data_IF_098369958302
#
_entry.id   IF_098369958302
#
_cell.length_a   1.000
_cell.length_b   1.000
_cell.length_c   1.000
_cell.angle_alpha   90.00
_cell.angle_beta   90.00
_cell.angle_gamma   90.00
#
_symmetry.space_group_name_H-M   'P 1'
#
loop_
_entity.id
_entity.type
_entity.pdbx_description
1 polymer ?
#
# COMPACT_ATOMS: atom_id res chain seq x y z
N UNK A 1 -16.62 -4.02 9.88
CA UNK A 1 -15.63 -3.80 9.44
C UNK A 1 -15.76 -2.87 7.75
N UNK A 2 -15.37 -1.85 6.99
CA UNK A 2 -15.54 -1.45 5.66
C UNK A 2 -16.14 -2.38 5.04
N UNK A 3 -16.84 -2.43 4.39
CA UNK A 3 -18.06 -3.28 3.74
C UNK A 3 -17.09 -3.48 1.94
N UNK A 4 -16.48 -2.02 1.99
CA UNK A 4 -15.34 -2.07 0.50
C UNK A 4 -14.66 -3.31 0.61
N UNK A 5 -13.84 -3.88 1.93
CA UNK A 5 -12.57 -4.94 2.12
C UNK A 5 -13.39 -6.32 1.51
N UNK A 6 -14.61 -6.59 1.40
CA UNK A 6 -15.61 -7.77 1.92
C UNK A 6 -15.57 -7.69 -0.26
N UNK A 7 -15.63 -7.17 -0.71
CA UNK A 7 -16.19 -7.23 -2.00
C UNK A 7 -15.42 -8.72 -2.60
N UNK A 8 -16.02 -9.12 -3.90
CA UNK A 8 -15.63 -10.27 -4.50
C UNK A 8 -14.67 -9.35 -5.43
N UNK A 9 -14.15 -8.66 -5.83
CA UNK A 9 -13.64 -7.90 -6.42
C UNK A 9 -11.70 -8.18 -6.09
N UNK A 10 -12.16 -8.02 -4.88
CA UNK A 10 -10.66 -7.31 -3.89
C UNK A 10 -10.24 -8.88 -3.12
N UNK A 11 -11.17 -9.99 -3.46
CA UNK A 11 -10.61 -10.86 -2.62
C UNK A 11 -10.56 -12.48 -3.11
N UNK A 12 -9.77 -13.17 -2.41
CA UNK A 12 -9.64 -14.82 -3.25
C UNK A 12 -10.29 -15.48 -2.39
N UNK A 13 -10.70 -16.50 -2.94
CA UNK A 13 -11.65 -17.80 -2.34
C UNK A 13 -10.24 -18.52 -1.42
N UNK A 14 -10.37 -18.90 -0.58
CA UNK A 14 -9.51 -18.99 0.33
C UNK A 14 -9.91 -20.62 0.75
N UNK A 15 -10.92 -20.73 0.88
CA UNK A 15 -11.97 -22.44 0.75
C UNK A 15 -13.43 -22.25 0.52
N UNK A 16 -13.63 -23.89 0.40
CA UNK A 16 -15.37 -23.87 -0.16
C UNK A 16 -15.72 -25.27 0.77
N UNK A 17 -16.18 -25.04 1.50
CA UNK A 17 -16.99 -26.26 2.18
C UNK A 17 -18.20 -26.12 2.44
N UNK A 18 -18.75 -27.69 2.28
CA UNK A 18 -20.14 -28.01 1.87
C UNK A 18 -21.09 -27.55 3.66
N UNK A 19 -22.13 -26.95 4.07
CA UNK A 19 -22.61 -26.74 5.15
C UNK A 19 -23.75 -28.05 5.31
N UNK A 20 -24.37 -28.05 6.33
CA UNK A 20 -25.26 -28.92 6.50
C UNK A 20 -26.21 -28.81 5.85
N UNK A 21 -26.59 -27.77 5.27
CA UNK A 21 -27.66 -27.58 4.23
C UNK A 21 -27.31 -28.33 2.85
N UNK A 22 -26.29 -28.89 2.71
CA UNK A 22 -25.62 -29.32 1.57
C UNK A 22 -25.64 -28.19 0.30
N UNK A 23 -25.47 -26.61 0.82
CA UNK A 23 -24.54 -25.47 0.07
C UNK A 23 -23.07 -25.49 0.34
N UNK A 24 -22.64 -25.14 -0.98
CA UNK A 24 -21.19 -24.50 -0.47
C UNK A 24 -21.01 -23.04 -0.26
N UNK A 25 -20.60 -23.10 1.23
CA UNK A 25 -19.42 -21.83 1.86
C UNK A 25 -18.46 -21.65 1.14
N UNK A 26 -18.49 -20.00 0.86
CA UNK A 26 -16.81 -19.80 0.19
C UNK A 26 -16.02 -18.63 1.60
N UNK A 27 -15.09 -18.82 1.73
CA UNK A 27 -14.54 -18.41 3.02
C UNK A 27 -13.58 -17.32 2.00
N UNK A 28 -13.40 -15.95 2.03
CA UNK A 28 -12.79 -15.72 1.11
C UNK A 28 -11.45 -14.73 2.05
N UNK A 29 -10.36 -14.35 1.39
CA UNK A 29 -9.20 -13.71 2.18
C UNK A 29 -9.29 -12.48 1.19
N UNK A 30 -9.06 -10.89 1.84
CA UNK A 30 -8.88 -9.75 1.00
C UNK A 30 -7.11 -9.69 0.35
N UNK A 31 -7.59 -9.18 -0.56
CA UNK A 31 -6.17 -9.11 -1.11
C UNK A 31 -5.24 -8.20 -0.63
N UNK A 32 -3.63 -7.99 -0.24
CA UNK A 32 -3.39 -7.29 0.41
C UNK A 32 -2.76 -5.78 -0.48
N UNK A 33 -3.01 -4.76 0.19
CA UNK A 33 -2.88 -3.74 -0.08
C UNK A 33 -2.10 -2.94 -0.03
N UNK A 34 -1.44 -2.37 -0.73
CA UNK A 34 0.06 -1.53 -0.79
C UNK A 34 -0.80 0.04 -1.25
N UNK A 35 -0.31 0.95 -0.02
CA UNK A 35 -0.66 2.50 -0.80
C UNK A 35 0.32 3.49 -0.88
N UNK A 36 0.93 3.23 -2.22
CA UNK A 36 1.33 4.36 -3.15
C UNK A 36 1.14 6.19 -3.08
N UNK A 37 1.87 6.88 -2.53
CA UNK A 37 1.03 7.90 -2.45
C UNK A 37 2.67 8.75 -3.49
N UNK A 38 1.73 10.18 -4.30
CA UNK A 38 2.81 10.32 -4.86
C UNK A 38 2.30 12.58 -4.61
N UNK A 39 3.79 12.44 -4.39
CA UNK A 39 3.86 14.07 -3.57
C UNK A 39 4.35 14.98 -4.94
N UNK A 40 3.31 15.96 -4.93
CA UNK A 40 3.67 17.06 -5.96
C UNK A 40 4.64 18.35 -5.61
N UNK A 41 5.58 17.98 -4.09
CA UNK A 41 5.96 19.11 -3.57
C UNK A 41 6.90 18.35 -2.32
N UNK A 42 7.86 18.78 -2.14
CA UNK A 42 8.66 18.28 -1.17
C UNK A 42 8.50 18.19 0.40
N UNK A 43 8.83 16.97 1.21
CA UNK A 43 8.82 17.20 2.60
C UNK A 43 9.76 17.83 3.18
N UNK A 44 9.23 18.67 4.26
CA UNK A 44 10.76 19.60 4.95
C UNK A 44 11.37 18.97 5.25
N UNK A 45 11.44 18.37 5.94
CA UNK A 45 12.77 17.17 6.93
C UNK A 45 13.71 15.98 6.32
N UNK A 46 12.90 15.73 4.89
CA UNK A 46 13.07 14.41 4.19
C UNK A 46 13.34 15.00 2.52
N UNK A 47 13.94 16.09 2.60
CA UNK A 47 14.15 16.72 0.82
C UNK A 47 14.60 15.76 0.09
N UNK A 48 15.23 15.12 0.80
CA UNK A 48 16.83 14.87 -0.48
C UNK A 48 16.11 13.21 -0.78
N UNK A 49 15.08 12.73 -0.05
CA UNK A 49 14.87 11.27 -0.06
C UNK A 49 13.92 11.08 -1.71
N UNK A 50 13.97 10.36 -2.91
CA UNK A 50 12.67 10.63 -3.60
C UNK A 50 11.62 9.74 -2.93
N UNK A 51 12.14 8.55 -2.61
CA UNK A 51 10.74 7.49 -2.55
C UNK A 51 11.83 6.89 -0.40
N UNK A 52 10.43 7.20 0.24
CA UNK A 52 10.48 6.76 1.25
C UNK A 52 9.78 5.62 1.85
N UNK A 53 10.01 4.07 2.10
CA UNK A 53 9.53 3.06 2.58
C UNK A 53 8.90 3.22 3.93
N UNK A 54 7.49 3.25 4.13
CA UNK A 54 6.83 2.95 5.45
C UNK A 54 6.53 1.20 5.60
N UNK A 55 6.97 0.98 7.01
CA UNK A 55 7.02 0.15 7.42
C UNK A 55 6.04 -0.19 8.79
N UNK A 56 5.35 -0.99 9.00
CA UNK A 56 4.78 -1.13 10.21
C UNK A 56 4.73 -2.05 11.07
N UNK A 57 5.29 -1.25 12.34
CA UNK A 57 6.01 -2.57 13.62
C UNK A 57 4.82 -2.91 14.66
N UNK A 58 4.45 -4.00 14.92
CA UNK A 58 3.74 -4.23 16.28
C UNK A 58 4.60 -3.96 17.20
N UNK A 59 3.96 -3.16 18.64
CA UNK A 59 4.51 -2.74 19.06
C UNK A 59 3.87 -3.35 20.69
N UNK A 60 4.32 -3.71 22.01
CA UNK A 60 3.58 -4.06 23.14
C UNK A 60 3.87 -2.81 23.73
N UNK A 61 2.74 -1.81 24.00
CA UNK A 61 2.73 -0.74 25.14
C UNK A 61 3.24 -0.67 26.46
N UNK A 62 3.27 -1.87 26.78
CA UNK A 62 3.94 -2.21 28.13
C UNK A 62 5.16 -2.21 28.00
N UNK A 63 5.79 -3.42 27.56
CA UNK A 63 7.20 -2.91 27.85
C UNK A 63 7.67 -2.54 26.52
N UNK A 64 7.24 -2.20 25.79
CA UNK A 64 8.15 -1.12 24.37
C UNK A 64 8.55 -2.77 23.35
N UNK A 65 8.62 -3.28 23.62
CA UNK A 65 9.17 -4.78 22.60
C UNK A 65 8.27 -4.60 21.09
N UNK A 66 9.46 -5.00 19.84
CA UNK A 66 8.61 -5.60 19.34
C UNK A 66 7.97 -6.56 18.97
N UNK A 67 6.74 -7.01 18.40
CA UNK A 67 6.16 -7.88 17.99
C UNK A 67 6.68 -8.85 16.79
N UNK A 68 7.17 -9.89 16.63
CA UNK A 68 7.81 -10.31 15.32
C UNK A 68 6.27 -11.12 14.58
N UNK A 69 5.21 -12.01 15.67
CA UNK A 69 4.24 -12.61 14.79
C UNK A 69 3.02 -11.29 14.77
N UNK A 70 2.21 -11.89 13.37
CA UNK A 70 1.75 -10.57 12.65
C UNK A 70 0.22 -11.18 12.77
N UNK A 71 -1.32 -10.79 12.68
CA UNK A 71 -1.94 -11.15 12.89
C UNK A 71 -3.02 -10.63 12.29
N UNK A 72 -3.76 -11.39 11.33
CA UNK A 72 -4.37 -11.46 9.96
C UNK A 72 -5.53 -10.17 9.95
N UNK A 73 -6.44 -9.81 11.40
CA UNK A 73 -6.96 -8.69 11.56
C UNK A 73 -6.21 -7.46 11.64
N UNK A 74 -5.31 -7.79 12.33
CA UNK A 74 -4.38 -6.42 12.15
C UNK A 74 -3.73 -6.16 11.08
N UNK A 75 -3.26 -6.54 10.20
CA UNK A 75 -2.60 -6.84 9.07
C UNK A 75 -3.48 -6.38 7.98
N UNK A 76 -5.03 -6.72 7.67
CA UNK A 76 -6.17 -5.96 7.71
C UNK A 76 -6.59 -4.65 7.67
N UNK A 77 -6.28 -4.14 8.56
CA UNK A 77 -6.79 -2.66 9.11
C UNK A 77 -5.50 -1.72 8.77
N UNK A 78 -4.14 -2.54 8.57
CA UNK A 78 -3.18 -1.30 8.21
C UNK A 78 -2.12 -1.68 7.30
N UNK A 79 -1.66 -1.20 6.20
CA UNK A 79 -0.63 -1.28 5.32
C UNK A 79 0.70 -0.97 5.28
N UNK A 80 1.55 -1.30 5.00
CA UNK A 80 2.75 -0.76 4.64
C UNK A 80 2.55 0.52 3.27
N UNK A 81 3.42 1.31 3.18
CA UNK A 81 3.11 2.42 2.01
C UNK A 81 4.37 2.92 1.43
N UNK A 82 4.65 3.13 0.26
CA UNK A 82 5.54 4.30 -0.42
C UNK A 82 4.80 5.66 -0.29
N UNK A 83 5.93 6.49 0.39
CA UNK A 83 5.55 8.13 -0.19
C UNK A 83 6.90 8.20 -1.65
N UNK A 84 6.46 9.12 -2.08
CA UNK A 84 7.42 8.93 -3.23
C UNK A 84 7.18 10.97 -3.86
N UNK A 85 8.24 10.98 -3.30
CA UNK A 85 8.42 12.62 -3.79
C UNK A 85 8.80 13.04 -4.97
N UNK A 86 8.04 13.56 -6.09
CA UNK A 86 8.16 13.38 -7.20
C UNK A 86 8.86 14.56 -8.05
N UNK A 87 9.03 16.00 -7.31
CA UNK A 87 10.59 16.59 -7.50
C UNK A 87 11.83 16.40 -7.50
N UNK A 88 11.76 15.32 -6.02
CA UNK A 88 13.37 15.20 -6.23
C UNK A 88 13.92 13.43 -7.07
N UNK A 89 12.69 12.99 -7.76
CA UNK A 89 13.13 12.56 -8.61
C UNK A 89 14.20 12.65 -9.73
N UNK A 90 14.19 13.68 -10.54
CA UNK A 90 15.03 14.81 -11.36
C UNK A 90 16.24 14.67 -10.95
N UNK A 91 17.06 13.36 -10.42
CA UNK A 91 18.15 13.60 -10.19
C UNK A 91 18.90 12.35 -9.74
N UNK A 92 17.68 11.91 -9.04
CA UNK A 92 17.78 10.73 -8.50
C UNK A 92 17.42 8.99 -9.21
N UNK A 93 18.40 8.00 -9.39
CA UNK A 93 18.26 7.06 -10.40
C UNK A 93 19.13 5.56 -9.92
N UNK A 94 19.21 5.57 -8.30
CA UNK A 94 19.84 4.86 -7.30
C UNK A 94 19.09 3.70 -7.55
N UNK A 95 18.00 3.29 -8.05
CA UNK A 95 17.09 1.77 -8.03
C UNK A 95 15.99 1.83 -9.18
N UNK A 96 16.01 0.91 -9.50
CA UNK A 96 14.55 0.56 -10.73
C UNK A 96 13.95 1.20 -10.22
N UNK A 97 12.80 1.45 -9.22
CA UNK A 97 12.03 2.48 -9.16
C UNK A 97 12.40 3.57 -9.23
N UNK A 98 13.09 4.37 -9.13
CA UNK A 98 13.14 5.52 -9.16
C UNK A 98 13.90 5.75 -10.70
N UNK A 99 14.40 4.68 -11.46
CA UNK A 99 14.35 4.81 -13.22
C UNK A 99 13.33 4.95 -13.66
N UNK A 100 12.22 3.89 -13.37
CA UNK A 100 11.07 4.09 -13.64
C UNK A 100 10.08 5.33 -13.23
N UNK A 101 10.07 5.52 -12.54
CA UNK A 101 9.18 6.87 -11.94
C UNK A 101 9.84 7.92 -12.84
N UNK A 102 11.50 7.63 -12.95
CA UNK A 102 12.11 9.36 -13.98
C UNK A 102 11.58 9.34 -15.26
N UNK A 103 11.36 7.97 -15.97
CA UNK A 103 10.87 7.81 -17.13
C UNK A 103 9.37 8.16 -17.07
N UNK A 104 8.50 7.48 -16.66
CA UNK A 104 7.24 7.99 -15.90
C UNK A 104 6.96 9.77 -15.81
N UNK A 105 7.31 10.27 -15.27
CA UNK A 105 7.35 11.79 -14.80
C UNK A 105 8.36 12.57 -16.05
N UNK A 106 9.14 11.84 -16.99
CA UNK A 106 9.52 12.42 -18.11
C UNK A 106 8.10 12.08 -19.17
N UNK A 107 7.57 11.30 -19.42
CA UNK A 107 6.24 10.95 -19.97
C UNK A 107 5.25 12.04 -20.13
N UNK A 108 5.37 12.92 -18.61
CA UNK A 108 4.45 13.30 -18.39
C UNK A 108 4.17 15.25 -19.02
N UNK A 109 5.65 14.97 -20.08
CA UNK A 109 5.46 16.47 -20.79
C UNK A 109 4.37 16.65 -22.21
N UNK A 110 3.32 15.57 -21.88
CA UNK A 110 2.24 15.81 -22.91
C UNK A 110 0.91 15.68 -21.53
N UNK A 111 0.25 16.66 -21.49
CA UNK A 111 -0.51 16.79 -20.91
C UNK A 111 -0.68 16.66 -18.93
N UNK A 112 -0.61 17.65 -18.60
CA UNK A 112 -1.39 17.29 -16.95
C UNK A 112 -2.59 16.77 -17.14
N UNK A 113 -2.21 15.71 -15.90
CA UNK A 113 -3.74 14.77 -15.86
C UNK A 113 -3.52 15.45 -14.17
N UNK A 114 -4.67 15.86 -14.04
CA UNK A 114 -4.98 16.45 -12.71
C UNK A 114 -6.08 15.29 -11.85
N UNK A 115 -5.03 14.55 -11.18
CA UNK A 115 -5.83 13.54 -10.14
C UNK A 115 -6.22 14.13 -8.96
N UNK A 116 -7.70 15.41 -9.39
CA UNK A 116 -8.67 15.17 -8.56
C UNK A 116 -9.41 14.34 -7.42
N UNK A 117 -8.63 13.73 -6.33
CA UNK A 117 -8.98 12.28 -5.45
C UNK A 117 -9.63 13.55 -4.64
N UNK A 118 -11.19 13.67 -5.15
CA UNK A 118 -12.38 14.08 -3.44
C UNK A 118 -12.48 12.28 -3.30
#
# INVERSE_FOLDING_TARGET
MGLQYSDVENSVIKEVYKNPNGNDTIIRDALPILSIYFLGHQLDKVKDVPVIKVERSYVDVATGTVLEEREAFIESLTHDSFIIQIPNIKGHRRTELEKLLYILTKAKSINRVEIDIF
#
